data_IF_312764560384
#
_entry.id   IF_312764560384
#
_cell.length_a   1.000
_cell.length_b   1.000
_cell.length_c   1.000
_cell.angle_alpha   90.00
_cell.angle_beta   90.00
_cell.angle_gamma   90.00
#
_symmetry.space_group_name_H-M   'P 1'
#
loop_
_entity.id
_entity.type
_entity.pdbx_description
1 polymer ?
#
# COMPACT_ATOMS: atom_id res chain seq x y z
N UNK A 1 11.47 -1.84 20.74
CA UNK A 1 11.58 -2.47 19.71
C UNK A 1 10.14 -2.26 18.88
N UNK A 2 10.35 -0.74 18.02
CA UNK A 2 9.14 -0.73 17.08
C UNK A 2 8.24 -1.33 16.45
N UNK A 3 6.75 -1.78 16.99
CA UNK A 3 6.42 -2.54 16.45
C UNK A 3 6.34 -2.24 14.59
N UNK A 4 6.09 -3.69 14.75
CA UNK A 4 5.72 -3.42 12.95
C UNK A 4 4.53 -2.97 12.30
N UNK A 5 4.88 -2.09 11.40
CA UNK A 5 3.65 -1.11 10.90
C UNK A 5 2.72 -2.55 9.94
N UNK A 6 1.48 -2.89 10.49
CA UNK A 6 0.67 -3.87 9.28
C UNK A 6 0.43 -2.87 8.76
N UNK A 7 0.56 -3.24 7.09
CA UNK A 7 -0.24 -2.55 6.19
C UNK A 7 -1.19 -3.39 5.47
N UNK A 8 -2.50 -3.04 5.30
CA UNK A 8 -3.60 -3.67 4.05
C UNK A 8 -3.58 -3.14 3.08
N UNK A 9 -3.28 -3.12 1.51
CA UNK A 9 -3.24 -2.47 0.33
C UNK A 9 -3.96 -2.82 -0.28
N UNK A 10 -5.45 -2.51 -0.84
CA UNK A 10 -6.28 -3.02 -2.25
C UNK A 10 -6.36 -2.08 -3.00
N UNK A 11 -5.66 -2.89 -3.97
CA UNK A 11 -5.53 -2.51 -5.66
C UNK A 11 -6.05 -3.07 -6.70
N UNK A 12 -6.54 -2.11 -7.92
CA UNK A 12 -6.96 -3.09 -8.92
C UNK A 12 -6.03 -3.47 -9.67
N UNK A 13 -5.70 -5.14 -10.27
CA UNK A 13 -5.12 -5.45 -11.10
C UNK A 13 -5.53 -4.60 -12.56
N UNK A 14 -4.37 -5.04 -13.67
CA UNK A 14 -4.46 -4.70 -14.92
C UNK A 14 -5.91 -5.98 -15.66
N UNK A 15 -6.83 -6.65 -14.81
CA UNK A 15 -8.01 -7.38 -14.84
C UNK A 15 -8.93 -7.00 -14.67
N UNK A 16 -8.57 -5.75 -14.16
CA UNK A 16 -9.94 -5.31 -13.28
C UNK A 16 -10.29 -5.65 -12.13
N UNK A 17 -9.74 -6.80 -11.69
CA UNK A 17 -9.63 -7.13 -10.30
C UNK A 17 -9.22 -6.58 -8.99
N UNK A 18 -9.96 -6.25 -7.89
CA UNK A 18 -9.44 -6.07 -6.73
C UNK A 18 -8.93 -7.37 -5.89
N UNK A 19 -7.48 -6.92 -5.82
CA UNK A 19 -6.61 -7.34 -5.21
C UNK A 19 -5.86 -6.95 -3.54
N UNK A 20 -6.15 -7.94 -2.68
CA UNK A 20 -5.71 -7.06 -1.51
C UNK A 20 -4.30 -7.22 -1.47
N UNK A 21 -2.71 -6.81 -0.42
CA UNK A 21 -1.94 -7.31 0.27
C UNK A 21 -2.26 -6.92 1.39
N UNK A 22 -1.75 -7.89 2.55
CA UNK A 22 -1.55 -7.66 3.68
C UNK A 22 -0.17 -8.24 4.31
N UNK A 23 0.66 -7.37 5.24
CA UNK A 23 1.96 -7.54 5.31
C UNK A 23 2.31 -6.45 6.46
N UNK A 24 3.59 -7.06 6.87
CA UNK A 24 4.06 -5.84 7.89
C UNK A 24 5.67 -5.20 7.22
N UNK A 25 5.23 -3.95 7.53
CA UNK A 25 6.53 -2.45 6.81
C UNK A 25 7.39 -2.65 8.13
N UNK A 26 8.59 -2.62 7.98
CA UNK A 26 9.63 -2.37 9.31
C UNK A 26 10.28 -0.66 8.42
N UNK A 27 9.85 -0.20 7.64
CA UNK A 27 10.25 0.71 6.88
C UNK A 27 9.78 1.36 5.44
N UNK A 28 9.56 3.11 5.43
CA UNK A 28 9.39 3.64 4.21
C UNK A 28 9.69 2.85 3.08
N UNK A 29 11.24 2.19 2.75
CA UNK A 29 11.47 1.63 1.80
C UNK A 29 10.95 0.18 1.57
N UNK A 30 10.77 -0.46 2.71
CA UNK A 30 9.42 -1.56 2.45
C UNK A 30 8.69 -1.37 1.84
N UNK A 31 7.80 -0.30 1.76
CA UNK A 31 6.64 -0.02 1.49
C UNK A 31 6.46 -0.01 -0.17
N UNK A 32 7.65 1.41 -0.52
CA UNK A 32 8.06 1.40 -1.83
C UNK A 32 8.31 -0.02 -2.60
N UNK A 33 9.33 -0.83 -2.01
CA UNK A 33 9.63 -2.58 -2.64
C UNK A 33 8.30 -2.71 -2.89
N UNK A 34 7.31 -2.86 -2.09
CA UNK A 34 5.86 -3.72 -2.10
C UNK A 34 4.89 -3.08 -3.29
N UNK A 35 4.65 -1.36 -3.28
CA UNK A 35 3.91 -0.74 -4.49
C UNK A 35 4.82 -0.86 -5.66
N UNK A 36 6.13 -1.17 -5.43
CA UNK A 36 6.55 -1.16 -6.69
C UNK A 36 6.93 -2.77 -7.53
N UNK A 37 6.87 -3.75 -7.15
CA UNK A 37 6.62 -5.54 -6.62
C UNK A 37 5.31 -5.44 -7.44
N UNK A 38 4.02 -4.72 -7.02
CA UNK A 38 2.90 -5.43 -6.97
C UNK A 38 1.95 -4.31 -8.18
N UNK A 39 3.17 -3.44 -8.16
CA UNK A 39 2.71 -2.38 -9.82
C UNK A 39 1.45 -1.11 -8.92
N UNK A 40 1.38 -0.75 -7.97
CA UNK A 40 0.12 -0.56 -7.36
C UNK A 40 0.74 0.99 -7.76
N UNK A 41 -0.18 1.59 -8.44
CA UNK A 41 -0.47 3.24 -9.04
C UNK A 41 -1.62 3.47 -7.84
N UNK A 42 -1.08 4.63 -7.72
CA UNK A 42 -1.75 6.27 -6.83
C UNK A 42 -3.56 5.35 -7.86
N UNK A 43 -3.44 5.73 -9.01
CA UNK A 43 -5.18 5.33 -9.53
C UNK A 43 -5.60 4.00 -9.48
N UNK A 44 -4.81 3.06 -9.19
CA UNK A 44 -5.05 1.75 -9.21
C UNK A 44 -5.77 1.19 -7.56
N UNK A 45 -4.86 2.22 -6.55
CA UNK A 45 -5.12 1.67 -5.23
C UNK A 45 -6.52 2.11 -4.77
N UNK A 46 -7.28 1.24 -3.76
CA UNK A 46 -8.82 1.61 -3.60
C UNK A 46 -8.21 1.94 -1.94
N UNK A 47 -8.11 0.94 -1.40
CA UNK A 47 -7.93 0.78 0.12
C UNK A 47 -6.59 1.25 0.67
N UNK A 48 -6.24 2.13 1.81
CA UNK A 48 -5.05 1.67 2.37
C UNK A 48 -5.69 1.36 4.04
N UNK A 49 -4.91 0.21 4.40
CA UNK A 49 -4.94 0.26 6.23
C UNK A 49 -3.70 0.51 6.92
N UNK A 50 -3.84 0.49 8.18
CA UNK A 50 -2.81 0.95 8.99
C UNK A 50 -2.58 0.78 10.10
N UNK A 51 -2.00 -0.40 10.53
CA UNK A 51 -2.67 -1.34 12.18
C UNK A 51 -4.19 -0.82 12.20
N UNK A 52 -5.10 -1.82 11.21
CA UNK A 52 -6.39 -1.52 11.44
C UNK A 52 -7.13 -0.39 11.11
N UNK A 53 -6.60 0.50 10.71
CA UNK A 53 -7.64 1.94 10.19
C UNK A 53 -7.55 2.26 9.13
N UNK A 54 -8.23 2.34 8.61
CA UNK A 54 -8.27 3.13 7.40
C UNK A 54 -7.78 4.36 6.69
N UNK A 55 -7.08 4.77 5.69
CA UNK A 55 -6.55 5.93 5.81
C UNK A 55 -6.96 5.99 4.04
N UNK A 56 -7.12 7.69 3.55
CA UNK A 56 -7.45 7.79 2.24
C UNK A 56 -5.93 7.41 1.24
N UNK A 57 -6.23 7.24 0.05
CA UNK A 57 -5.22 6.81 -0.59
C UNK A 57 -4.10 7.94 -0.72
N UNK A 58 -4.70 8.76 -0.54
CA UNK A 58 -4.03 10.41 -0.79
C UNK A 58 -3.03 10.65 -0.29
N UNK A 59 -2.69 9.57 1.31
CA UNK A 59 -1.95 9.64 2.17
C UNK A 59 -0.78 9.19 2.19
N UNK A 60 -0.77 8.40 0.69
CA UNK A 60 0.49 7.32 -0.72
C UNK A 60 0.99 8.04 -0.78
N UNK A 61 0.37 9.40 -1.68
CA UNK A 61 1.04 9.90 -3.25
C UNK A 61 2.38 10.69 -2.89
N UNK A 62 3.00 10.54 -1.37
CA UNK A 62 4.51 10.84 -1.95
C UNK A 62 5.28 9.56 -2.07
N UNK A 63 5.06 8.53 -1.97
CA UNK A 63 5.63 7.13 -2.83
C UNK A 63 5.07 6.94 -3.60
N UNK A 64 4.34 7.46 -4.37
CA UNK A 64 3.91 7.67 -5.95
C UNK A 64 4.58 9.05 -6.60
N UNK A 65 5.17 9.65 -5.79
CA UNK A 65 6.25 10.71 -6.65
C UNK A 65 7.54 10.53 -6.79
N UNK A 66 7.60 10.59 -8.17
CA UNK A 66 8.91 9.92 -8.66
C UNK A 66 10.22 11.16 -8.22
#
# INVERSE_FOLDING_TARGET
>A
MPYPIWIRLEYRNDVGRIVGFTGSIQSERALRDVLERYEITRENLVLVEINGKSYSPEKLDRFFRR
#
